data_IF_783458980908
#
_entry.id   IF_783458980908
#
_cell.length_a   1.000
_cell.length_b   1.000
_cell.length_c   1.000
_cell.angle_alpha   90.00
_cell.angle_beta   90.00
_cell.angle_gamma   90.00
#
_symmetry.space_group_name_H-M   'P 1'
#
loop_
_entity.id
_entity.type
_entity.pdbx_description
1 polymer ?
#
# COMPACT_ATOMS: atom_id res chain seq x y z
N UNK A 1 -47.63 -37.18 34.06
CA UNK A 1 -48.87 -35.59 33.46
C UNK A 1 -48.43 -34.39 33.73
N UNK A 2 -48.32 -34.22 32.99
CA UNK A 2 -47.74 -32.28 32.73
C UNK A 2 -47.28 -31.74 30.94
N UNK A 3 -48.36 -31.55 30.42
CA UNK A 3 -48.52 -30.62 28.75
C UNK A 3 -47.86 -29.79 28.45
N UNK A 4 -46.87 -29.92 27.32
CA UNK A 4 -46.33 -29.28 27.05
C UNK A 4 -47.20 -28.64 25.89
N UNK A 5 -47.34 -27.03 26.04
CA UNK A 5 -47.92 -26.64 25.04
C UNK A 5 -46.95 -26.03 23.71
N UNK A 6 -47.63 -26.16 22.30
CA UNK A 6 -46.51 -25.64 21.45
C UNK A 6 -46.30 -24.42 21.26
N UNK A 7 -45.56 -24.11 21.19
CA UNK A 7 -44.60 -22.49 20.38
C UNK A 7 -44.98 -22.24 18.59
N UNK A 8 -45.99 -21.13 18.73
CA UNK A 8 -46.38 -20.20 17.87
C UNK A 8 -45.35 -19.95 16.82
N UNK A 9 -45.45 -19.95 16.19
CA UNK A 9 -43.98 -19.85 14.79
C UNK A 9 -45.00 -18.42 14.27
N UNK A 10 -44.12 -17.35 14.48
CA UNK A 10 -44.51 -15.76 13.90
C UNK A 10 -43.89 -15.76 12.40
N UNK A 11 -45.14 -15.63 11.51
CA UNK A 11 -44.54 -15.30 9.85
C UNK A 11 -44.48 -13.74 10.36
N UNK A 12 -43.79 -12.79 8.98
CA UNK A 12 -43.51 -11.62 9.08
C UNK A 12 -44.78 -11.65 7.75
N UNK A 13 -45.18 -10.23 8.17
CA UNK A 13 -46.44 -9.85 6.64
C UNK A 13 -45.71 -9.16 6.03
N UNK A 14 -46.50 -9.32 4.68
CA UNK A 14 -46.01 -8.50 3.56
C UNK A 14 -46.35 -7.16 3.45
N UNK A 15 -45.23 -6.66 2.93
CA UNK A 15 -45.62 -4.87 2.88
C UNK A 15 -46.89 -4.79 2.00
N UNK A 16 -47.76 -3.93 2.59
CA UNK A 16 -48.67 -3.11 1.61
C UNK A 16 -48.69 -2.34 0.87
N UNK A 17 -49.22 -2.51 -0.69
CA UNK A 17 -49.40 -1.63 -1.88
C UNK A 17 -49.75 0.16 -1.87
N UNK A 18 -48.60 0.54 -2.18
CA UNK A 18 -49.14 2.50 -2.44
C UNK A 18 -49.68 2.44 -3.37
N UNK A 19 -50.88 2.87 -2.96
CA UNK A 19 -51.94 3.61 -3.48
C UNK A 19 -51.73 5.20 -4.33
N UNK A 20 -52.70 5.17 -5.12
CA UNK A 20 -52.26 5.89 -6.20
C UNK A 20 -52.56 7.42 -6.46
N UNK A 21 -51.68 8.34 -6.48
CA UNK A 21 -51.82 9.88 -6.03
C UNK A 21 -52.47 9.91 -7.58
N UNK A 22 -53.11 11.51 -7.64
CA UNK A 22 -53.81 11.53 -9.15
C UNK A 22 -52.43 12.82 -9.82
N UNK A 23 -52.62 12.24 -11.09
CA UNK A 23 -51.84 13.35 -11.79
C UNK A 23 -52.26 14.60 -12.22
N UNK A 24 -51.40 15.34 -11.78
CA UNK A 24 -52.13 17.09 -12.20
C UNK A 24 -50.94 17.26 -13.57
N UNK A 25 -51.82 17.61 -14.54
CA UNK A 25 -51.36 17.83 -16.17
C UNK A 25 -50.35 19.36 -16.32
N UNK A 26 -49.05 19.33 -16.68
CA UNK A 26 -48.29 20.01 -16.56
C UNK A 26 -48.46 21.61 -17.40
N UNK A 27 -48.79 22.88 -17.06
CA UNK A 27 -48.75 23.87 -18.30
C UNK A 27 -47.36 23.93 -19.08
N UNK A 28 -47.96 24.44 -20.04
CA UNK A 28 -47.09 25.18 -21.27
C UNK A 28 -46.02 25.91 -20.98
N UNK A 29 -44.79 25.35 -21.14
CA UNK A 29 -43.62 26.17 -21.03
C UNK A 29 -43.30 26.46 -22.78
N UNK A 30 -42.86 27.88 -22.93
CA UNK A 30 -42.64 28.22 -24.29
C UNK A 30 -41.57 27.88 -24.65
N UNK A 31 -41.16 27.74 -26.16
CA UNK A 31 -39.78 27.55 -26.37
C UNK A 31 -38.77 28.18 -26.16
N UNK A 32 -37.46 27.94 -25.36
CA UNK A 32 -36.09 28.26 -25.82
C UNK A 32 -35.78 26.93 -26.72
N UNK A 33 -34.24 27.98 -27.71
CA UNK A 33 -33.82 27.21 -28.43
C UNK A 33 -33.14 26.18 -28.26
N UNK A 34 -33.07 25.14 -28.41
CA UNK A 34 -32.26 23.43 -27.92
C UNK A 34 -30.46 23.94 -28.69
N UNK A 35 -29.87 24.46 -27.89
CA UNK A 35 -28.50 24.52 -28.19
C UNK A 35 -28.21 22.88 -27.97
N UNK A 36 -27.56 22.71 -28.75
CA UNK A 36 -27.18 20.54 -29.26
C UNK A 36 -26.70 20.44 -28.29
N UNK A 37 -26.01 18.92 -27.28
CA UNK A 37 -25.18 18.99 -26.55
C UNK A 37 -23.78 18.58 -27.05
N UNK A 38 -22.70 19.70 -27.32
CA UNK A 38 -21.01 19.65 -27.53
C UNK A 38 -21.00 18.19 -27.00
N UNK A 39 -19.90 17.34 -28.15
CA UNK A 39 -19.78 16.04 -27.70
C UNK A 39 -18.48 16.36 -26.43
N UNK A 40 -18.53 15.37 -26.04
CA UNK A 40 -17.27 15.49 -24.95
C UNK A 40 -15.71 15.95 -25.25
N UNK A 41 -15.72 15.02 -27.24
CA UNK A 41 -14.24 15.62 -27.49
C UNK A 41 -14.49 17.27 -27.84
N UNK A 42 -15.73 17.61 -28.14
CA UNK A 42 -15.51 18.89 -28.40
C UNK A 42 -14.85 20.14 -27.09
N UNK A 43 -15.89 19.20 -26.03
CA UNK A 43 -14.80 20.19 -24.55
C UNK A 43 -13.67 19.93 -24.15
N UNK A 44 -13.58 19.06 -24.57
CA UNK A 44 -11.83 18.65 -24.15
C UNK A 44 -10.80 19.42 -25.25
N UNK A 45 -11.70 19.75 -26.37
CA UNK A 45 -10.70 20.38 -27.11
C UNK A 45 -10.43 21.93 -27.35
N UNK A 46 -11.30 21.87 -26.80
CA UNK A 46 -11.38 23.77 -26.41
C UNK A 46 -10.17 24.33 -25.15
N UNK A 47 -9.50 23.15 -24.55
CA UNK A 47 -8.76 23.18 -23.18
C UNK A 47 -7.56 22.74 -23.47
N UNK A 48 -7.04 22.57 -24.83
CA UNK A 48 -5.36 21.99 -25.58
C UNK A 48 -4.90 23.21 -26.10
N UNK A 49 -4.64 23.70 -24.99
CA UNK A 49 -2.98 24.47 -25.37
C UNK A 49 -1.91 23.96 -25.46
N UNK A 50 -1.37 23.71 -26.50
CA UNK A 50 -0.11 23.07 -27.26
C UNK A 50 1.10 23.49 -26.19
N UNK A 51 1.78 22.76 -25.06
CA UNK A 51 3.23 22.98 -24.54
C UNK A 51 3.94 23.44 -26.00
N UNK A 52 4.74 24.31 -25.55
CA UNK A 52 5.86 24.59 -26.26
C UNK A 52 6.77 23.70 -26.20
N UNK A 53 7.98 23.63 -27.33
CA UNK A 53 8.58 22.41 -27.27
C UNK A 53 9.63 21.88 -26.01
N UNK A 54 9.77 20.92 -25.71
CA UNK A 54 10.62 21.13 -24.42
C UNK A 54 12.15 21.63 -24.60
N UNK A 55 12.76 22.27 -23.81
CA UNK A 55 13.60 22.97 -23.80
C UNK A 55 14.39 21.51 -22.66
N UNK A 56 15.70 21.13 -23.37
CA UNK A 56 16.46 20.65 -22.19
C UNK A 56 16.62 21.02 -20.68
N UNK A 57 16.43 19.92 -19.97
CA UNK A 57 15.99 20.01 -18.70
C UNK A 57 17.37 20.54 -18.02
N UNK A 58 17.29 21.66 -17.27
CA UNK A 58 18.03 22.27 -16.64
C UNK A 58 18.31 21.06 -14.77
N UNK A 59 19.47 20.99 -14.52
CA UNK A 59 20.10 20.37 -13.39
C UNK A 59 18.80 19.76 -12.41
N UNK A 60 18.60 18.48 -12.71
CA UNK A 60 17.53 17.93 -12.34
C UNK A 60 17.64 17.81 -10.41
N UNK A 61 16.72 19.06 -10.23
CA UNK A 61 16.18 19.09 -8.60
C UNK A 61 15.55 17.79 -8.20
N UNK A 62 15.89 17.56 -7.29
CA UNK A 62 16.12 16.00 -6.60
C UNK A 62 14.65 16.17 -6.36
N UNK A 63 13.89 15.20 -6.76
CA UNK A 63 12.40 15.33 -6.51
C UNK A 63 11.86 14.68 -5.40
N UNK A 64 12.97 14.28 -4.22
CA UNK A 64 12.50 13.78 -2.66
C UNK A 64 13.44 15.44 -2.32
N UNK A 65 12.26 16.45 -1.49
CA UNK A 65 12.68 16.97 -0.90
C UNK A 65 12.53 16.94 0.43
N UNK A 66 12.66 17.78 1.42
CA UNK A 66 12.66 17.95 2.77
C UNK A 66 12.50 16.52 3.64
N UNK A 67 13.37 16.04 3.22
CA UNK A 67 14.44 14.34 4.02
C UNK A 67 14.54 14.44 5.27
N UNK A 68 13.60 14.38 6.16
CA UNK A 68 13.93 14.67 7.89
C UNK A 68 13.42 13.40 8.45
N UNK A 69 14.90 12.74 8.92
CA UNK A 69 14.87 11.65 9.92
C UNK A 69 14.72 11.96 11.24
N UNK A 70 13.18 11.80 11.61
CA UNK A 70 13.01 12.09 12.97
C UNK A 70 13.27 11.15 13.95
N UNK A 71 13.44 9.70 14.20
CA UNK A 71 13.78 8.85 14.75
C UNK A 71 14.90 7.88 13.94
N UNK A 72 15.25 6.82 14.40
CA UNK A 72 16.16 5.78 14.04
C UNK A 72 14.59 4.79 13.23
N UNK A 73 13.91 5.21 13.58
CA UNK A 73 12.62 4.44 12.65
C UNK A 73 11.84 5.28 11.83
N UNK A 74 11.55 6.73 12.09
CA UNK A 74 10.81 6.97 11.46
C UNK A 74 11.52 8.25 10.13
N UNK A 75 10.82 8.44 9.21
CA UNK A 75 11.18 9.28 8.40
C UNK A 75 10.06 10.01 7.49
N UNK A 76 10.36 11.08 7.23
CA UNK A 76 9.38 12.37 6.87
C UNK A 76 10.20 12.76 5.60
N UNK A 77 9.65 12.76 3.98
CA UNK A 77 9.97 13.41 2.98
C UNK A 77 8.65 14.38 1.85
N UNK A 78 9.05 15.30 0.95
CA UNK A 78 8.25 15.33 0.28
C UNK A 78 8.42 14.51 -1.26
N UNK A 79 7.68 14.44 -1.81
CA UNK A 79 7.95 13.62 -3.15
C UNK A 79 6.81 14.75 -4.20
N UNK A 80 8.20 15.51 -4.92
CA UNK A 80 7.05 16.41 -5.59
C UNK A 80 8.38 16.72 -6.79
N UNK A 81 8.19 17.34 -8.15
CA UNK A 81 7.17 16.88 -8.86
C UNK A 81 6.29 15.21 -9.04
N UNK A 82 5.71 14.45 -8.86
CA UNK A 82 4.77 14.05 -9.26
C UNK A 82 3.73 13.56 -9.39
N UNK A 83 3.02 12.12 -9.60
CA UNK A 83 1.26 11.81 -9.76
C UNK A 83 0.87 10.38 -8.77
N UNK A 84 -0.21 10.91 -8.71
CA UNK A 84 -0.66 10.15 -7.03
C UNK A 84 -0.45 8.14 -7.65
N UNK A 85 -0.37 8.27 -8.90
CA UNK A 85 0.07 6.93 -9.53
C UNK A 85 1.16 6.34 -8.92
N UNK A 86 2.29 7.18 -9.34
CA UNK A 86 3.66 6.84 -9.14
C UNK A 86 4.37 7.26 -7.58
N UNK A 87 3.44 7.80 -6.67
CA UNK A 87 3.93 8.15 -5.32
C UNK A 87 2.67 6.82 -4.64
N UNK A 88 2.12 6.34 -5.07
CA UNK A 88 0.96 5.08 -4.44
C UNK A 88 1.97 3.93 -4.53
N UNK A 89 2.31 3.74 -6.23
CA UNK A 89 2.98 2.41 -6.90
C UNK A 89 4.49 2.65 -5.09
N UNK A 90 5.17 3.40 -5.41
CA UNK A 90 6.31 3.69 -4.04
C UNK A 90 5.76 3.20 -2.69
N UNK A 91 4.60 3.71 -2.14
CA UNK A 91 4.38 3.70 -0.96
C UNK A 91 3.72 1.44 -0.79
N UNK A 92 3.30 1.56 -1.60
CA UNK A 92 2.54 0.08 -1.62
C UNK A 92 3.88 -1.19 -1.41
N UNK A 93 5.09 -0.53 -2.32
CA UNK A 93 6.32 -1.67 -2.60
C UNK A 93 7.01 -1.33 -1.40
N UNK A 94 7.00 -0.13 -0.44
CA UNK A 94 7.68 -0.20 0.67
C UNK A 94 7.01 -0.70 1.58
N UNK A 95 5.91 -1.51 1.62
CA UNK A 95 4.80 -2.25 2.33
C UNK A 95 5.06 -3.69 2.10
N UNK A 96 5.16 -3.94 0.60
CA UNK A 96 4.47 -5.34 0.40
C UNK A 96 6.25 -6.36 -0.31
N UNK A 97 6.75 -5.63 -0.77
CA UNK A 97 8.14 -6.34 -1.79
C UNK A 97 9.00 -5.84 -1.15
N UNK A 98 9.48 -5.18 -0.30
CA UNK A 98 10.57 -5.16 0.18
C UNK A 98 10.83 -6.69 1.42
N UNK A 99 11.99 -6.98 1.73
CA UNK A 99 12.22 -8.32 1.70
C UNK A 99 12.77 -8.02 3.37
N UNK A 100 12.20 -8.90 4.30
CA UNK A 100 13.13 -8.80 5.45
C UNK A 100 13.17 -10.53 6.43
N UNK A 101 13.68 -10.34 7.56
CA UNK A 101 13.74 -11.68 7.90
C UNK A 101 12.58 -12.12 8.81
N UNK A 102 11.52 -13.45 9.21
CA UNK A 102 11.22 -13.59 9.88
C UNK A 102 10.89 -15.04 10.17
N UNK A 103 10.22 -15.49 11.35
CA UNK A 103 9.50 -16.98 11.23
C UNK A 103 8.25 -17.03 10.91
N UNK A 104 7.97 -17.42 9.98
CA UNK A 104 7.09 -17.97 9.04
C UNK A 104 6.20 -19.31 9.71
N UNK A 105 4.50 -18.11 10.06
CA UNK A 105 4.12 -19.32 11.27
C UNK A 105 3.23 -19.71 10.10
N UNK A 106 2.91 -20.25 8.79
CA UNK A 106 1.92 -20.80 8.52
C UNK A 106 1.13 -21.94 8.69
N UNK A 107 -0.14 -22.06 8.40
CA UNK A 107 -0.63 -23.74 9.00
C UNK A 107 -0.71 -24.20 7.85
N UNK A 108 0.29 -25.85 7.46
CA UNK A 108 0.27 -26.70 6.51
C UNK A 108 -0.67 -27.41 6.75
N UNK A 109 -1.11 -28.07 5.46
CA UNK A 109 -2.28 -29.16 4.93
C UNK A 109 -2.19 -30.09 6.36
N UNK A 110 -0.97 -30.39 7.11
CA UNK A 110 -0.93 -30.87 7.84
C UNK A 110 -1.05 -30.40 9.26
N UNK A 111 -1.31 -29.64 9.39
CA UNK A 111 -1.66 -28.74 10.77
C UNK A 111 -0.58 -28.36 11.57
N UNK A 112 0.72 -28.38 10.74
CA UNK A 112 1.93 -27.65 11.51
C UNK A 112 2.48 -26.53 11.05
N UNK A 113 3.07 -25.94 11.83
CA UNK A 113 3.63 -24.07 11.18
C UNK A 113 4.65 -24.42 10.30
N UNK A 114 5.29 -23.65 9.12
CA UNK A 114 6.26 -24.09 8.22
C UNK A 114 7.97 -23.90 8.87
N UNK A 115 7.69 -22.71 9.75
CA UNK A 115 9.13 -22.73 10.00
C UNK A 115 9.38 -22.72 11.96
N UNK A 116 7.91 -22.76 12.84
CA UNK A 116 7.60 -22.86 13.96
C UNK A 116 7.60 -23.98 14.39
N UNK A 117 8.43 -24.41 15.05
CA UNK A 117 7.38 -26.63 15.67
C UNK A 117 7.91 -26.08 17.18
N UNK A 118 6.35 -26.37 17.59
CA UNK A 118 5.95 -25.94 19.39
C UNK A 118 5.91 -26.98 19.47
N UNK A 119 6.98 -28.03 20.46
CA UNK A 119 7.16 -29.07 21.09
C UNK A 119 6.58 -29.67 22.43
N UNK A 120 6.27 -28.54 23.26
CA UNK A 120 5.72 -28.80 24.56
C UNK A 120 4.26 -27.21 24.43
N UNK A 121 3.59 -26.97 24.96
CA UNK A 121 2.76 -25.83 25.08
C UNK A 121 1.96 -26.64 26.16
N UNK A 122 1.95 -25.64 27.40
CA UNK A 122 0.87 -26.17 28.45
C UNK A 122 0.19 -24.43 28.94
N UNK A 123 0.50 -23.79 28.32
CA UNK A 123 -0.21 -22.24 27.99
C UNK A 123 -1.51 -22.24 27.78
N UNK A 124 -2.69 -21.44 27.92
CA UNK A 124 -3.90 -20.93 27.99
C UNK A 124 -4.05 -21.00 26.07
N UNK A 125 -2.89 -20.87 25.45
CA UNK A 125 -2.87 -20.06 23.98
C UNK A 125 -2.71 -21.25 23.03
N UNK A 126 -3.67 -22.14 22.51
CA UNK A 126 -3.17 -22.99 20.91
C UNK A 126 -2.17 -22.73 20.16
N UNK A 127 -1.27 -23.70 20.20
CA UNK A 127 -0.56 -23.64 18.62
C UNK A 127 -0.01 -22.81 17.38
N UNK A 128 -1.21 -22.76 17.63
CA UNK A 128 -1.27 -21.67 15.81
C UNK A 128 -1.24 -20.25 16.64
N UNK A 129 -2.04 -20.00 17.57
CA UNK A 129 -1.78 -18.67 18.60
C UNK A 129 -0.75 -18.39 18.58
N UNK A 130 0.08 -19.46 19.66
CA UNK A 130 1.19 -18.88 19.64
C UNK A 130 2.41 -19.01 18.63
N UNK A 131 1.88 -19.81 17.91
CA UNK A 131 3.25 -19.73 16.50
C UNK A 131 2.66 -18.24 15.88
N UNK A 132 2.18 -17.99 15.66
CA UNK A 132 1.29 -16.43 14.92
C UNK A 132 1.89 -15.64 15.82
N UNK A 133 1.68 -15.49 17.44
CA UNK A 133 2.93 -14.69 17.96
C UNK A 133 4.14 -14.45 18.02
N UNK A 134 4.50 -15.86 17.50
CA UNK A 134 5.98 -16.24 17.64
C UNK A 134 6.89 -15.60 16.24
N UNK A 135 5.74 -15.72 15.24
CA UNK A 135 5.81 -15.25 13.68
C UNK A 135 5.70 -13.66 13.68
N UNK A 136 5.47 -13.02 14.52
CA UNK A 136 5.17 -11.09 14.68
C UNK A 136 6.49 -10.61 15.13
N UNK A 137 7.51 -11.42 15.77
CA UNK A 137 8.78 -11.12 17.07
C UNK A 137 9.54 -10.38 15.58
N UNK A 138 9.94 -9.52 15.90
CA UNK A 138 10.79 -8.50 14.68
C UNK A 138 12.39 -9.29 14.77
N UNK A 139 13.10 -9.30 13.79
CA UNK A 139 14.24 -10.35 13.89
C UNK A 139 14.79 -9.06 12.75
N UNK A 140 15.85 -8.59 13.82
CA UNK A 140 16.68 -7.27 13.38
C UNK A 140 17.96 -8.37 12.78
N UNK A 141 18.39 -7.74 11.26
CA UNK A 141 19.50 -8.16 10.56
C UNK A 141 19.92 -6.90 10.05
N UNK A 142 21.18 -7.02 9.45
CA UNK A 142 21.56 -5.88 9.21
C UNK A 142 21.43 -5.58 7.60
N UNK A 143 21.95 -6.86 7.11
CA UNK A 143 21.30 -7.00 5.25
C UNK A 143 20.44 -8.68 5.47
N UNK A 144 19.63 -8.21 5.03
CA UNK A 144 18.31 -9.19 4.81
C UNK A 144 18.62 -10.55 4.09
N UNK A 145 19.74 -9.83 2.47
CA UNK A 145 19.46 -10.71 1.66
C UNK A 145 20.87 -11.51 1.34
N UNK A 146 21.97 -11.10 2.89
CA UNK A 146 22.78 -12.47 2.46
C UNK A 146 22.49 -13.63 3.78
N UNK A 147 21.05 -13.21 4.32
CA UNK A 147 20.86 -14.14 5.29
C UNK A 147 20.52 -15.68 4.68
N UNK A 148 21.04 -16.70 5.76
CA UNK A 148 21.10 -18.13 5.20
C UNK A 148 20.36 -18.98 6.32
N UNK A 149 19.24 -19.19 5.62
CA UNK A 149 18.45 -20.13 7.12
C UNK A 149 19.17 -21.03 7.75
N UNK A 150 20.02 -21.87 7.00
CA UNK A 150 20.78 -22.77 7.34
C UNK A 150 21.76 -22.88 8.90
N UNK A 151 22.25 -21.79 8.44
CA UNK A 151 23.48 -20.82 9.54
C UNK A 151 22.96 -20.74 10.94
N UNK A 152 21.63 -20.20 11.27
CA UNK A 152 20.98 -20.31 12.66
C UNK A 152 19.91 -21.36 12.88
N UNK A 153 19.88 -21.59 14.45
CA UNK A 153 18.76 -21.86 14.74
C UNK A 153 18.27 -21.42 16.18
N UNK A 154 16.80 -20.77 16.06
CA UNK A 154 15.82 -20.09 17.43
C UNK A 154 15.27 -21.33 18.31
N UNK A 155 15.97 -21.41 19.24
CA UNK A 155 14.90 -22.29 20.41
C UNK A 155 14.69 -21.55 21.68
N UNK A 156 13.53 -22.07 22.46
CA UNK A 156 13.06 -22.25 23.18
C UNK A 156 12.20 -22.60 24.39
N UNK A 157 13.25 -22.66 25.66
CA UNK A 157 12.36 -23.53 26.83
C UNK A 157 12.91 -23.38 27.97
N UNK A 158 11.31 -22.83 28.35
CA UNK A 158 10.75 -22.45 29.83
C UNK A 158 9.76 -23.13 30.22
N UNK A 159 10.27 -23.07 31.46
CA UNK A 159 9.32 -24.09 32.69
C UNK A 159 9.30 -23.41 33.73
N UNK A 160 7.76 -23.46 34.65
CA UNK A 160 8.12 -21.75 35.71
C UNK A 160 7.58 -23.18 36.93
N UNK A 161 8.22 -23.18 37.93
CA UNK A 161 8.31 -23.99 39.15
C UNK A 161 7.73 -22.94 40.47
N UNK A 162 8.17 -21.84 39.82
CA UNK A 162 7.82 -20.99 41.19
C UNK A 162 5.92 -20.54 40.85
N UNK A 163 5.70 -20.33 42.38
CA UNK A 163 4.47 -19.99 42.74
C UNK A 163 3.46 -18.35 41.66
N UNK A 164 4.83 -17.77 41.19
CA UNK A 164 4.48 -16.15 40.61
C UNK A 164 4.11 -16.44 39.38
N UNK A 165 3.30 -15.59 38.57
CA UNK A 165 3.30 -15.77 36.93
C UNK A 165 4.80 -15.45 36.82
N UNK A 166 5.06 -16.02 35.01
CA UNK A 166 6.37 -16.00 34.93
C UNK A 166 6.19 -15.41 33.36
N UNK A 167 6.75 -14.05 33.15
CA UNK A 167 6.58 -13.94 31.35
C UNK A 167 7.89 -14.01 30.64
N UNK A 168 7.40 -14.98 29.30
CA UNK A 168 7.96 -15.83 28.51
C UNK A 168 8.37 -14.62 27.88
N UNK A 169 9.47 -14.38 26.92
CA UNK A 169 9.78 -13.17 25.91
C UNK A 169 10.94 -13.52 25.18
N UNK A 170 10.60 -12.67 24.23
CA UNK A 170 11.62 -12.99 23.27
C UNK A 170 13.27 -12.74 23.60
N UNK A 171 13.69 -12.12 24.57
CA UNK A 171 14.67 -11.99 25.27
C UNK A 171 15.47 -13.56 25.53
N UNK A 172 14.30 -14.34 26.14
CA UNK A 172 14.67 -15.99 26.46
C UNK A 172 14.86 -16.82 25.26
N UNK A 173 14.84 -16.49 23.92
CA UNK A 173 15.45 -17.43 22.35
C UNK A 173 16.81 -17.55 22.82
N UNK A 174 17.10 -18.24 22.73
CA UNK A 174 18.56 -19.42 22.67
C UNK A 174 18.67 -19.14 20.84
N UNK A 175 19.80 -18.59 20.43
CA UNK A 175 20.36 -18.95 19.15
C UNK A 175 21.56 -19.24 18.99
N UNK A 176 21.79 -20.37 17.99
CA UNK A 176 22.68 -21.27 17.78
C UNK A 176 23.11 -20.62 16.21
N UNK A 177 24.79 -20.57 16.28
CA UNK A 177 24.99 -20.22 14.66
C UNK A 177 25.93 -21.47 14.59
N UNK A 178 25.76 -22.26 13.35
CA UNK A 178 25.96 -23.28 12.56
C UNK A 178 27.70 -22.59 12.50
N UNK A 179 28.73 -23.29 12.41
CA UNK A 179 30.01 -23.03 11.83
C UNK A 179 30.75 -23.68 10.33
N UNK A 180 30.12 -25.31 10.36
CA UNK A 180 30.44 -26.07 9.76
C UNK A 180 29.76 -27.36 9.79
N UNK A 181 29.85 -28.91 9.53
CA UNK A 181 28.93 -30.28 9.52
C UNK A 181 29.76 -30.29 10.78
N UNK A 182 30.99 -30.23 11.34
CA UNK A 182 31.77 -31.05 12.10
C UNK A 182 31.69 -30.22 13.41
N UNK A 183 31.91 -28.95 13.27
CA UNK A 183 31.79 -28.06 14.89
C UNK A 183 30.98 -28.05 15.52
N UNK A 184 30.45 -28.22 16.61
CA UNK A 184 29.74 -27.35 17.23
C UNK A 184 28.93 -26.10 17.48
N UNK A 185 27.88 -25.76 17.90
CA UNK A 185 27.29 -24.71 17.45
C UNK A 185 27.39 -23.84 18.31
N UNK A 186 27.99 -22.78 17.84
CA UNK A 186 28.27 -21.17 18.57
C UNK A 186 26.64 -20.72 19.24
N UNK A 187 26.66 -20.39 20.40
CA UNK A 187 25.44 -19.67 20.99
C UNK A 187 26.03 -18.31 20.87
N UNK A 188 24.73 -17.26 20.32
CA UNK A 188 25.24 -16.20 19.87
C UNK A 188 24.64 -15.30 20.78
N UNK A 189 24.65 -14.05 21.33
CA UNK A 189 24.07 -13.24 21.91
C UNK A 189 22.82 -12.49 21.23
N UNK A 190 21.28 -13.05 21.53
CA UNK A 190 20.14 -12.95 20.95
C UNK A 190 19.59 -12.00 21.38
N UNK A 191 20.07 -10.46 21.74
CA UNK A 191 20.21 -9.37 21.98
C UNK A 191 20.87 -8.68 20.50
N UNK A 192 21.54 -9.22 19.64
CA UNK A 192 21.58 -9.24 18.32
C UNK A 192 20.59 -9.36 17.05
N UNK A 193 19.50 -10.10 17.70
CA UNK A 193 18.37 -10.43 16.77
C UNK A 193 16.76 -9.87 17.53
N UNK A 194 16.56 -9.71 18.72
CA UNK A 194 15.89 -9.10 19.51
C UNK A 194 16.11 -8.23 20.26
N UNK A 195 16.07 -7.11 19.58
CA UNK A 195 16.30 -5.37 20.31
C UNK A 195 15.52 -5.20 21.64
N UNK A 196 15.77 -4.87 22.86
CA UNK A 196 14.77 -4.33 23.74
C UNK A 196 14.35 -3.22 23.37
N UNK A 197 13.52 -2.68 24.12
CA UNK A 197 12.67 -1.38 23.65
C UNK A 197 13.68 -0.41 24.47
N UNK A 198 13.44 0.93 23.92
CA UNK A 198 14.82 2.14 24.23
C UNK A 198 14.33 2.29 25.52
N UNK A 199 12.74 2.32 26.05
CA UNK A 199 12.26 3.00 27.14
C UNK A 199 12.14 2.17 28.52
N UNK A 200 11.94 0.62 28.03
CA UNK A 200 10.89 -0.21 28.99
C UNK A 200 12.02 -1.17 29.20
N UNK A 201 13.66 -1.48 28.29
CA UNK A 201 14.71 -2.22 28.06
C UNK A 201 13.58 -3.62 28.43
N UNK A 202 12.38 -4.00 27.44
CA UNK A 202 11.66 -5.47 27.80
C UNK A 202 11.95 -5.31 26.12
N UNK A 203 11.81 -7.28 26.17
CA UNK A 203 11.57 -7.60 24.63
C UNK A 203 10.21 -7.98 24.24
N UNK A 204 10.07 -8.76 23.02
CA UNK A 204 8.87 -9.12 22.80
C UNK A 204 7.44 -9.83 23.46
N UNK A 205 7.01 -9.84 24.40
CA UNK A 205 6.21 -10.74 25.21
C UNK A 205 5.47 -11.74 24.42
N UNK A 206 5.98 -13.12 24.82
CA UNK A 206 5.76 -14.31 23.59
C UNK A 206 4.34 -14.97 24.36
N UNK A 207 4.22 -15.14 26.18
CA UNK A 207 2.86 -15.53 26.67
C UNK A 207 3.60 -15.41 28.47
N UNK A 208 2.46 -15.65 28.95
CA UNK A 208 3.00 -15.80 30.57
C UNK A 208 2.21 -17.30 30.93
N UNK A 209 3.34 -17.73 31.68
CA UNK A 209 3.47 -18.90 32.57
C UNK A 209 2.68 -19.01 34.08
N UNK A 210 1.61 -19.57 34.15
CA UNK A 210 1.05 -19.34 35.62
C UNK A 210 2.12 -19.85 36.39
N UNK A 211 2.07 -19.08 37.78
CA UNK A 211 2.38 -19.71 38.99
C UNK A 211 2.02 -21.47 39.47
N UNK A 212 3.03 -22.25 40.14
CA UNK A 212 2.81 -23.40 40.43
C UNK A 212 2.08 -23.99 41.44
N UNK A 213 0.78 -24.93 41.16
CA UNK A 213 0.26 -24.79 42.53
C UNK A 213 0.64 -26.19 43.03
N UNK A 214 0.57 -26.53 44.36
CA UNK A 214 1.37 -27.58 44.82
C UNK A 214 0.82 -29.17 43.97
N UNK A 215 -0.35 -29.10 43.73
CA UNK A 215 -0.97 -30.47 42.40
C UNK A 215 -0.87 -30.54 41.40
N UNK A 216 -0.40 -29.44 40.99
CA UNK A 216 -0.39 -29.19 39.39
C UNK A 216 0.85 -29.72 39.18
N UNK A 217 1.45 -29.94 37.90
CA UNK A 217 2.68 -29.86 36.91
C UNK A 217 2.69 -28.73 36.73
N UNK A 218 4.40 -27.94 36.53
CA UNK A 218 4.20 -26.75 35.93
C UNK A 218 3.90 -26.40 34.46
N UNK A 219 3.49 -25.21 34.35
CA UNK A 219 3.74 -24.73 32.94
C UNK A 219 5.11 -24.30 32.29
N UNK A 220 4.90 -24.67 31.32
CA UNK A 220 6.07 -25.08 30.22
C UNK A 220 5.53 -24.77 28.47
N UNK A 221 7.02 -24.32 27.89
CA UNK A 221 6.78 -23.81 26.55
C UNK A 221 8.26 -24.30 26.31
N UNK A 222 8.28 -24.80 24.90
CA UNK A 222 9.32 -25.48 24.61
C UNK A 222 8.82 -25.43 22.71
N UNK A 223 9.54 -24.92 22.04
CA UNK A 223 9.50 -24.39 20.59
C UNK A 223 10.97 -24.70 19.95
N UNK A 224 11.10 -24.83 18.30
CA UNK A 224 12.32 -24.24 17.68
C UNK A 224 11.73 -23.57 16.64
N UNK A 225 12.77 -23.12 16.10
CA UNK A 225 12.36 -22.12 14.88
C UNK A 225 13.40 -21.73 13.76
N UNK A 226 13.08 -21.62 12.38
CA UNK A 226 13.85 -20.84 11.72
C UNK A 226 13.55 -19.56 10.77
N UNK A 227 14.42 -18.60 11.02
CA UNK A 227 14.02 -17.53 9.56
C UNK A 227 14.44 -17.54 9.29
N UNK A 228 13.19 -17.19 7.76
CA UNK A 228 13.20 -16.91 6.40
C UNK A 228 13.08 -15.97 6.19
N UNK A 229 13.90 -15.84 4.84
CA UNK A 229 13.97 -14.73 4.29
C UNK A 229 12.56 -14.24 3.63
N UNK A 230 11.62 -13.58 3.27
CA UNK A 230 10.35 -12.94 2.77
C UNK A 230 10.09 -11.87 2.03
N UNK A 231 8.48 -11.71 2.31
CA UNK A 231 8.17 -10.20 1.86
C UNK A 231 6.52 -10.17 2.37
N UNK A 232 6.28 -9.13 2.14
CA UNK A 232 5.04 -8.77 3.56
C UNK A 232 3.81 -9.38 2.44
N UNK A 233 3.86 -9.12 0.39
CA UNK A 233 3.26 -9.52 0.11
C UNK A 233 2.59 -11.29 0.22
N UNK A 234 3.69 -11.95 0.93
CA UNK A 234 3.55 -13.99 1.56
C UNK A 234 2.80 -13.68 2.59
N UNK A 235 3.35 -13.07 3.45
CA UNK A 235 2.76 -12.85 4.90
C UNK A 235 3.46 -11.62 5.84
N UNK A 236 2.11 -11.11 6.47
CA UNK A 236 2.53 -9.47 7.37
C UNK A 236 3.62 -10.20 8.30
N UNK A 237 4.05 -10.59 8.72
CA UNK A 237 5.37 -10.74 9.72
C UNK A 237 6.19 -10.57 8.44
N UNK A 238 6.35 -10.27 7.68
CA UNK A 238 7.84 -9.80 6.83
C UNK A 238 7.76 -8.08 6.19
N UNK A 239 6.55 -7.57 6.83
CA UNK A 239 6.36 -6.17 6.63
C UNK A 239 7.32 -5.32 7.14
N UNK A 240 8.16 -4.52 6.41
CA UNK A 240 9.66 -3.68 7.47
C UNK A 240 8.98 -2.71 8.03
N UNK A 241 7.11 -2.13 7.68
CA UNK A 241 6.77 -0.91 7.73
C UNK A 241 5.88 -1.13 8.78
N UNK A 242 5.49 -0.20 9.46
CA UNK A 242 4.29 0.29 10.43
C UNK A 242 2.80 0.80 9.62
N UNK A 243 2.03 0.72 9.93
CA UNK A 243 0.73 1.25 9.40
C UNK A 243 0.96 3.04 9.31
N UNK A 244 1.82 3.76 9.63
CA UNK A 244 2.35 4.79 9.02
C UNK A 244 3.20 4.72 7.79
N UNK A 245 3.18 3.56 7.49
CA UNK A 245 3.92 4.05 5.77
C UNK A 245 2.85 4.69 4.68
N UNK A 246 2.84 5.76 5.12
CA UNK A 246 1.48 6.91 4.18
C UNK A 246 2.28 8.15 3.33
N UNK A 247 0.94 8.48 3.07
CA UNK A 247 1.67 9.74 2.54
C UNK A 247 0.59 10.72 2.37
N UNK A 248 0.43 11.83 2.29
CA UNK A 248 -0.74 12.87 2.28
C UNK A 248 -0.46 14.13 0.93
N UNK A 249 -1.55 14.67 0.63
CA UNK A 249 -1.03 15.67 -0.22
C UNK A 249 -0.85 16.98 0.44
N UNK A 250 0.28 17.54 -0.49
CA UNK A 250 1.38 18.67 0.38
C UNK A 250 0.55 19.89 0.91
N UNK A 251 0.31 20.64 1.79
CA UNK A 251 -0.44 21.91 1.69
C UNK A 251 -0.14 23.19 1.06
N UNK A 252 -1.38 23.78 0.42
CA UNK A 252 -1.17 24.44 -0.64
C UNK A 252 -0.97 25.79 0.26
N UNK A 253 -0.17 26.65 1.26
CA UNK A 253 -0.04 27.88 1.44
C UNK A 253 -0.06 28.95 1.05
N UNK A 254 -0.65 29.09 -0.22
CA UNK A 254 -0.82 30.39 -1.19
C UNK A 254 -1.59 31.14 -0.65
N UNK A 255 -2.02 32.14 0.09
CA UNK A 255 -2.72 32.69 0.21
C UNK A 255 -3.97 33.50 -0.11
N UNK A 256 -3.85 33.56 -1.93
CA UNK A 256 -4.32 33.41 -2.95
C UNK A 256 -5.79 32.16 -3.10
N UNK A 257 -5.20 31.36 -2.83
CA UNK A 257 -5.57 29.69 -3.29
C UNK A 257 -6.31 29.59 -2.27
N UNK A 258 -6.25 29.60 -0.70
CA UNK A 258 -6.77 29.50 0.07
C UNK A 258 -7.90 30.49 0.01
N UNK A 259 -7.74 31.55 -0.70
CA UNK A 259 -9.36 32.55 -0.43
C UNK A 259 -10.10 31.98 -1.60
N UNK A 260 -9.59 31.89 -2.88
CA UNK A 260 -10.44 30.84 -3.57
C UNK A 260 -11.32 29.88 -3.37
N UNK A 261 -10.29 29.14 -2.72
CA UNK A 261 -10.96 28.16 -2.13
C UNK A 261 -12.15 28.42 -1.22
N UNK A 262 -11.77 28.67 0.19
CA UNK A 262 -12.65 29.41 1.48
C UNK A 262 -13.85 30.06 -0.32
N UNK A 263 -14.23 30.92 -0.92
CA UNK A 263 -14.78 31.52 -2.13
C UNK A 263 -16.13 30.44 -2.11
N UNK A 264 -15.24 29.73 -2.97
CA UNK A 264 -16.11 28.37 -3.40
C UNK A 264 -16.72 27.57 -2.29
N UNK A 265 -16.12 27.49 -1.47
CA UNK A 265 -16.74 26.67 -0.29
C UNK A 265 -18.04 27.16 0.46
N UNK A 266 -17.60 28.58 0.55
CA UNK A 266 -19.17 29.63 1.02
C UNK A 266 -20.07 29.55 0.30
N UNK A 267 -20.08 29.57 -1.19
CA UNK A 267 -20.87 29.49 -2.22
C UNK A 267 -21.83 28.22 -2.60
N UNK A 268 -20.96 27.13 -2.91
CA UNK A 268 -21.25 25.66 -2.73
C UNK A 268 -21.98 25.33 -1.34
N UNK A 269 -21.44 25.25 -0.84
CA UNK A 269 -21.50 24.93 0.88
C UNK A 269 -22.25 25.50 1.92
N UNK A 270 -22.43 26.67 1.68
CA UNK A 270 -22.48 27.26 2.91
C UNK A 270 -24.41 28.22 2.31
N UNK A 271 -24.04 28.66 0.85
CA UNK A 271 -24.77 29.10 0.26
C UNK A 271 -24.81 30.81 0.63
N UNK A 272 -23.90 31.27 1.08
CA UNK A 272 -23.39 33.10 1.49
C UNK A 272 -22.52 33.37 0.38
N UNK A 273 -22.94 34.62 0.12
CA UNK A 273 -21.97 35.42 -0.22
C UNK A 273 -20.71 35.96 -0.34
N UNK A 274 -19.80 36.39 -0.24
CA UNK A 274 -18.53 36.70 0.47
C UNK A 274 -18.96 38.51 0.87
N UNK A 275 -19.84 39.00 -0.11
CA UNK A 275 -20.16 40.36 0.04
C UNK A 275 -21.38 40.83 1.14
N UNK A 276 -22.07 39.32 1.65
CA UNK A 276 -22.95 39.64 2.60
C UNK A 276 -21.65 38.90 4.34
N UNK A 277 -21.18 38.10 3.97
CA UNK A 277 -19.89 38.07 5.32
C UNK A 277 -19.34 38.99 5.66
N UNK A 278 -19.30 40.09 4.53
CA UNK A 278 -18.42 41.35 4.98
C UNK A 278 -18.95 42.02 5.93
N UNK A 279 -20.21 41.95 5.82
CA UNK A 279 -21.15 42.57 6.70
C UNK A 279 -21.81 42.21 8.25
N UNK A 280 -21.11 40.80 8.38
CA UNK A 280 -21.32 40.41 9.87
C UNK A 280 -20.19 39.33 10.36
N UNK A 281 -18.79 40.68 11.49
CA UNK A 281 -17.90 39.96 11.25
C UNK A 281 -17.62 38.78 12.11
N UNK A 282 -18.35 38.37 13.06
CA UNK A 282 -19.04 37.60 13.81
C UNK A 282 -19.27 35.81 13.29
N UNK A 283 -19.80 36.36 12.37
CA UNK A 283 -19.92 34.97 11.49
C UNK A 283 -19.29 34.90 10.59
N UNK A 284 -18.31 35.55 9.90
CA UNK A 284 -17.12 35.53 9.14
C UNK A 284 -16.29 34.87 9.87
N UNK A 285 -15.69 35.44 11.31
CA UNK A 285 -14.86 34.63 11.94
C UNK A 285 -15.00 32.89 12.39
N UNK A 286 -16.31 32.68 12.58
CA UNK A 286 -16.84 31.34 12.92
C UNK A 286 -16.76 30.37 11.22
N UNK A 287 -17.17 31.07 10.36
CA UNK A 287 -17.02 30.22 8.97
C UNK A 287 -15.44 29.90 8.63
N UNK A 288 -14.63 31.09 9.06
CA UNK A 288 -12.99 31.10 8.59
C UNK A 288 -12.50 29.68 9.78
N UNK A 289 -12.92 29.41 10.89
CA UNK A 289 -12.64 28.62 11.73
C UNK A 289 -12.85 26.98 11.53
N UNK A 290 -14.33 27.19 10.79
CA UNK A 290 -14.82 25.99 10.40
C UNK A 290 -14.01 25.57 9.12
N UNK A 291 -13.86 26.48 8.42
CA UNK A 291 -12.66 25.98 7.33
C UNK A 291 -11.51 25.80 7.31
N UNK A 292 -11.24 26.88 8.68
CA UNK A 292 -9.76 25.86 8.85
C UNK A 292 -9.55 24.67 9.79
N UNK A 293 -10.57 24.22 10.11
CA UNK A 293 -10.60 22.76 10.97
C UNK A 293 -10.66 21.95 9.90
N UNK A 294 -11.63 22.12 9.22
CA UNK A 294 -12.27 21.11 8.64
C UNK A 294 -12.37 20.83 6.75
N UNK A 295 -11.80 22.30 6.05
CA UNK A 295 -11.81 22.58 5.16
C UNK A 295 -10.28 22.36 4.32
N UNK A 296 -9.58 23.18 5.32
CA UNK A 296 -8.27 23.67 4.78
C UNK A 296 -7.14 21.88 4.21
N UNK A 297 -7.32 20.88 5.05
CA UNK A 297 -6.59 19.80 4.25
C UNK A 297 -6.75 19.27 2.42
N UNK A 298 -8.03 20.05 2.19
CA UNK A 298 -8.60 20.12 0.57
C UNK A 298 -7.72 21.22 -0.16
N UNK A 299 -6.85 22.24 0.61
CA UNK A 299 -6.11 23.38 0.18
C UNK A 299 -5.01 22.52 0.13
N UNK A 300 -4.72 21.63 -1.33
CA UNK A 300 -3.22 20.99 -1.66
C UNK A 300 -3.11 21.67 -2.53
N UNK A 301 -1.69 21.46 -3.17
CA UNK A 301 -0.73 21.61 -4.53
C UNK A 301 -1.61 21.15 -5.22
N UNK A 302 -1.92 22.15 -6.46
CA UNK A 302 -2.46 21.85 -7.61
C UNK A 302 -1.73 21.47 -9.11
N UNK A 303 -1.55 20.69 -10.37
CA UNK A 303 -1.19 21.21 -11.13
C UNK A 303 -2.15 22.00 -11.62
N UNK A 304 -1.58 22.71 -13.15
CA UNK A 304 -3.12 23.14 -14.30
C UNK A 304 -3.47 21.98 -14.45
N UNK A 305 -3.95 20.62 -14.16
CA UNK A 305 -4.94 20.03 -14.38
C UNK A 305 -5.73 19.86 -13.57
N UNK A 306 -5.57 20.40 -12.22
CA UNK A 306 -6.37 20.33 -10.91
C UNK A 306 -5.75 18.91 -10.19
N UNK A 307 -4.77 18.23 -10.55
CA UNK A 307 -4.43 16.98 -9.70
C UNK A 307 -3.40 17.48 -8.88
N UNK A 308 -3.24 16.34 -7.45
CA UNK A 308 -2.07 17.02 -7.19
C UNK A 308 -0.76 16.27 -7.60
N UNK A 309 -0.05 17.51 -7.07
CA UNK A 309 1.34 16.66 -7.94
C UNK A 309 2.71 16.75 -7.07
N UNK A 310 2.23 17.05 -5.41
CA UNK A 310 3.11 17.35 -4.52
C UNK A 310 2.67 16.18 -3.01
N UNK A 311 3.15 15.23 -2.60
CA UNK A 311 3.01 14.25 -1.60
C UNK A 311 4.27 14.51 -0.30
N UNK A 312 3.29 14.54 1.07
CA UNK A 312 4.24 14.17 2.17
C UNK A 312 3.71 12.99 2.40
N UNK A 313 5.31 12.48 2.54
CA UNK A 313 5.53 10.70 3.16
C UNK A 313 6.11 10.25 4.32
N UNK A 314 5.24 9.62 4.81
CA UNK A 314 5.55 9.37 6.30
C UNK A 314 6.27 8.08 6.48
N UNK A 315 7.35 7.77 6.68
CA UNK A 315 7.75 6.23 6.79
C UNK A 315 8.02 5.63 7.74
N UNK A 316 7.03 5.00 8.91
CA UNK A 316 7.81 4.31 10.10
C UNK A 316 7.81 2.85 10.05
N UNK A 317 9.55 2.57 10.12
CA UNK A 317 9.90 1.14 10.20
C UNK A 317 9.42 0.64 11.85
N UNK A 318 8.98 -0.86 11.79
CA UNK A 318 8.98 -1.49 12.74
C UNK A 318 10.62 -2.29 13.29
N UNK A 319 11.18 -1.22 13.00
CA UNK A 319 12.89 -1.23 13.78
C UNK A 319 13.78 -2.29 13.07
N UNK A 320 13.02 -3.11 12.10
CA UNK A 320 13.95 -4.15 11.82
C UNK A 320 15.42 -3.51 10.84
N UNK A 321 14.11 -2.58 9.83
CA UNK A 321 15.33 -2.02 8.62
C UNK A 321 15.21 -0.79 8.95
N UNK A 322 15.88 0.06 8.60
CA UNK A 322 16.21 1.66 8.68
C UNK A 322 14.96 2.30 7.41
N UNK A 323 14.66 2.93 7.49
CA UNK A 323 13.51 3.71 6.75
C UNK A 323 13.88 4.42 5.38
N UNK A 324 15.15 4.82 5.48
CA UNK A 324 15.88 5.11 4.19
C UNK A 324 16.78 3.62 3.44
N UNK A 325 16.99 2.51 4.01
CA UNK A 325 16.86 1.25 3.41
C UNK A 325 15.71 1.17 2.47
N UNK A 326 14.59 1.06 3.61
CA UNK A 326 13.37 0.68 2.53
C UNK A 326 13.06 1.42 1.58
N UNK A 327 13.27 2.82 1.65
CA UNK A 327 12.86 3.54 0.28
C UNK A 327 13.36 2.99 -0.85
N UNK A 328 15.02 3.20 -0.68
CA UNK A 328 16.10 2.62 -1.40
C UNK A 328 16.34 1.10 -1.98
N UNK A 329 15.67 0.49 -1.15
CA UNK A 329 15.42 -0.87 -1.74
C UNK A 329 14.22 -0.92 -2.58
N UNK A 330 12.95 -0.18 -2.40
CA UNK A 330 11.60 -0.16 -3.03
C UNK A 330 11.89 0.41 -4.62
N UNK A 331 12.76 1.77 -4.23
CA UNK A 331 13.01 2.05 -6.07
C UNK A 331 13.48 1.20 -6.36
N UNK A 332 14.99 0.19 -6.27
CA UNK A 332 15.89 -0.83 -6.45
C UNK A 332 14.61 -1.90 -7.69
N UNK A 333 13.70 -2.53 -6.63
CA UNK A 333 12.33 -3.66 -6.63
C UNK A 333 11.54 -2.94 -7.72
N UNK A 334 11.23 -1.41 -8.03
CA UNK A 334 10.23 -1.32 -8.74
C UNK A 334 11.10 -1.12 -10.38
N UNK A 335 12.29 -0.42 -10.16
CA UNK A 335 13.05 -0.53 -11.23
C UNK A 335 13.02 -1.64 -11.82
N UNK A 336 13.63 -2.74 -10.99
CA UNK A 336 13.50 -4.26 -11.75
C UNK A 336 13.17 -5.02 -11.90
N UNK A 337 11.67 -4.71 -11.37
CA UNK A 337 10.33 -5.39 -11.72
C UNK A 337 9.23 -4.74 -12.71
N UNK A 338 9.72 -3.63 -12.75
CA UNK A 338 9.25 -3.32 -14.36
C UNK A 338 10.16 -3.13 -15.70
N UNK A 339 11.19 -3.23 -15.88
CA UNK A 339 12.50 -3.72 -16.55
C UNK A 339 11.88 -5.16 -16.92
N UNK A 340 11.36 -6.04 -16.23
CA UNK A 340 10.66 -7.14 -17.07
C UNK A 340 9.75 -7.47 -17.92
N UNK A 341 9.58 -6.55 -18.77
CA UNK A 341 8.27 -5.94 -19.40
C UNK A 341 8.59 -4.72 -20.58
N UNK A 342 10.23 -4.80 -20.18
CA UNK A 342 10.94 -3.26 -21.60
C UNK A 342 11.06 -3.88 -22.66
N UNK A 343 11.05 -5.79 -22.69
CA UNK A 343 11.10 -5.95 -24.36
C UNK A 343 10.13 -7.27 -24.59
N UNK A 344 8.76 -6.79 -24.44
CA UNK A 344 7.41 -7.62 -24.77
C UNK A 344 7.32 -6.74 -26.43
N UNK A 345 8.22 -6.08 -26.96
CA UNK A 345 8.03 -5.58 -28.51
C UNK A 345 8.82 -6.10 -29.31
N UNK A 346 10.06 -7.17 -28.88
CA UNK A 346 10.56 -7.56 -29.56
C UNK A 346 11.22 -9.21 -28.86
N UNK A 347 10.81 -9.93 -29.77
CA UNK A 347 10.67 -11.39 -29.35
C UNK A 347 9.71 -11.77 -29.02
N UNK A 348 9.70 -13.40 -28.44
CA UNK A 348 8.51 -14.09 -27.59
C UNK A 348 7.96 -12.94 -26.11
N UNK A 349 7.05 -13.34 -26.24
CA UNK A 349 6.19 -13.18 -24.61
C UNK A 349 7.25 -13.23 -23.47
N UNK A 350 7.11 -13.12 -22.27
CA UNK A 350 7.83 -13.85 -21.09
C UNK A 350 6.17 -14.77 -20.58
N UNK A 351 6.53 -16.05 -19.55
CA UNK A 351 5.71 -16.55 -19.48
C UNK A 351 4.44 -16.06 -18.82
N UNK A 352 5.11 -14.93 -17.85
CA UNK A 352 4.47 -14.33 -17.33
C UNK A 352 3.22 -13.30 -18.04
N UNK A 353 3.27 -13.34 -19.30
CA UNK A 353 2.16 -12.44 -19.95
C UNK A 353 1.75 -13.52 -21.31
N UNK A 354 0.52 -13.03 -21.27
CA UNK A 354 -0.78 -13.17 -22.62
C UNK A 354 -1.18 -12.09 -22.79
N UNK A 355 -1.13 -12.59 -24.32
CA UNK A 355 -1.57 -10.94 -24.94
C UNK A 355 -3.23 -11.63 -25.67
N UNK A 356 -4.46 -11.23 -25.92
CA UNK A 356 -5.02 -11.60 -26.84
C UNK A 356 -5.79 -10.10 -27.51
N UNK A 357 -6.52 -10.17 -28.47
CA UNK A 357 -7.45 -9.38 -28.75
C UNK A 357 -8.41 -9.00 -27.60
N UNK A 358 -8.83 -7.41 -27.80
CA UNK A 358 -9.77 -6.86 -26.71
C UNK A 358 -11.25 -7.29 -27.52
N UNK A 359 -12.16 -7.52 -26.46
CA UNK A 359 -13.84 -7.34 -27.00
C UNK A 359 -13.97 -6.63 -28.22
N UNK A 360 -15.03 -7.20 -29.20
CA UNK A 360 -15.43 -6.58 -30.75
C UNK A 360 -15.97 -5.44 -30.67
N UNK A 361 -15.86 -4.82 -29.36
CA UNK A 361 -16.27 -3.56 -29.25
C UNK A 361 -15.11 -2.26 -29.44
N UNK A 362 -13.96 -2.40 -29.39
CA UNK A 362 -12.93 -1.89 -29.66
C UNK A 362 -11.43 -2.67 -30.54
N UNK A 363 -10.72 -1.77 -30.86
CA UNK A 363 -9.85 -1.93 -31.74
C UNK A 363 -8.78 -1.86 -30.66
N UNK A 364 -7.90 -3.46 -30.32
CA UNK A 364 -6.92 -3.09 -29.05
C UNK A 364 -6.65 -4.99 -28.87
N UNK A 365 -5.75 -4.82 -27.57
CA UNK A 365 -5.22 -5.98 -27.05
C UNK A 365 -5.50 -6.25 -25.68
N UNK A 366 -5.10 -6.83 -25.32
CA UNK A 366 -5.52 -7.13 -23.69
C UNK A 366 -4.56 -8.08 -23.04
N UNK A 367 -3.80 -7.43 -21.92
CA UNK A 367 -2.44 -7.81 -21.60
C UNK A 367 -2.52 -8.68 -20.19
N UNK A 368 -2.33 -9.77 -20.37
CA UNK A 368 -2.51 -10.60 -19.10
C UNK A 368 -1.71 -11.10 -18.10
N UNK A 369 -1.04 -9.92 -17.39
CA UNK A 369 0.09 -10.25 -16.34
C UNK A 369 -0.35 -11.04 -15.36
N UNK A 370 0.77 -12.44 -15.02
CA UNK A 370 0.50 -13.29 -13.90
C UNK A 370 1.34 -12.67 -13.25
N UNK A 371 0.74 -13.03 -11.41
CA UNK A 371 1.26 -12.28 -10.36
C UNK A 371 1.60 -10.68 -10.05
N UNK A 372 0.67 -10.12 -10.91
CA UNK A 372 1.13 -8.82 -10.65
C UNK A 372 -0.85 -8.26 -10.21
N UNK A 373 -0.33 -7.10 -9.25
CA UNK A 373 -1.87 -6.43 -8.73
C UNK A 373 -1.98 -5.26 -9.76
N UNK A 374 -2.77 -4.31 -8.81
CA UNK A 374 -3.67 -2.98 -9.05
C UNK A 374 -2.05 -2.08 -9.41
N UNK A 375 -0.59 -2.39 -8.38
CA UNK A 375 0.40 -1.49 -8.32
C UNK A 375 0.88 -0.95 -9.98
N UNK A 376 1.30 -2.13 -10.54
CA UNK A 376 1.40 -2.38 -11.73
C UNK A 376 0.72 -1.68 -12.67
N UNK A 377 -0.69 -2.38 -12.80
CA UNK A 377 -1.46 -2.10 -13.62
C UNK A 377 -1.56 -0.23 -13.85
N UNK A 378 -1.90 0.11 -12.35
CA UNK A 378 -2.02 1.59 -12.24
C UNK A 378 -0.82 2.28 -12.93
N UNK A 379 -0.09 2.07 -12.46
CA UNK A 379 2.11 2.37 -12.82
C UNK A 379 1.85 2.49 -14.27
N UNK A 380 1.49 1.41 -14.81
CA UNK A 380 1.50 1.10 -16.45
C UNK A 380 0.68 2.05 -17.17
N UNK A 381 -0.62 2.13 -16.58
CA UNK A 381 -1.75 3.44 -17.03
C UNK A 381 -2.19 4.50 -16.97
N UNK A 382 -1.52 4.96 -15.99
CA UNK A 382 -0.57 6.41 -15.31
C UNK A 382 0.07 6.91 -16.75
N UNK A 383 1.09 6.03 -16.92
CA UNK A 383 2.26 6.84 -17.44
C UNK A 383 1.86 6.84 -18.98
N UNK A 384 1.17 5.73 -19.59
CA UNK A 384 0.34 5.64 -20.79
C UNK A 384 -0.65 6.70 -21.51
N UNK A 385 -1.24 6.85 -20.22
CA UNK A 385 -2.12 8.11 -20.35
C UNK A 385 -1.72 8.98 -20.27
N UNK A 386 -0.90 9.92 -19.77
CA UNK A 386 0.06 10.79 -19.61
C UNK A 386 0.51 11.34 -20.77
N UNK A 387 1.31 9.98 -20.99
CA UNK A 387 2.33 10.54 -22.21
C UNK A 387 2.10 9.59 -24.07
N UNK A 388 1.00 8.70 -24.05
CA UNK A 388 0.76 8.11 -25.14
C UNK A 388 -0.56 8.39 -25.99
N UNK A 389 -1.64 8.41 -25.04
CA UNK A 389 -3.10 9.19 -25.37
C UNK A 389 -3.04 10.61 -25.58
N UNK A 390 -2.19 11.40 -25.63
CA UNK A 390 -2.16 12.60 -26.04
C UNK A 390 -1.07 13.19 -27.67
N UNK A 391 -0.45 12.49 -27.46
CA UNK A 391 0.34 11.97 -28.45
C UNK A 391 -0.29 11.05 -29.99
N UNK A 392 -1.57 10.95 -29.98
CA UNK A 392 -2.40 9.90 -30.62
C UNK A 392 -2.00 8.46 -30.91
N UNK A 393 -0.74 7.68 -30.36
CA UNK A 393 -0.10 7.05 -30.59
C UNK A 393 -1.12 5.82 -29.89
N UNK A 394 -1.62 5.58 -28.46
CA UNK A 394 -2.91 5.07 -28.64
C UNK A 394 -3.91 5.52 -28.26
N UNK A 395 -5.55 4.99 -28.02
CA UNK A 395 -6.71 5.22 -28.30
C UNK A 395 -7.71 5.27 -26.90
N UNK A 396 -7.12 4.35 -25.96
CA UNK A 396 -7.39 3.67 -25.05
C UNK A 396 -6.40 3.21 -23.96
N UNK A 397 -6.15 3.35 -22.98
CA UNK A 397 -5.66 2.45 -21.55
C UNK A 397 -6.33 2.15 -20.67
N UNK A 398 -6.75 1.16 -19.88
CA UNK A 398 -7.82 0.72 -18.47
C UNK A 398 -6.73 -0.49 -18.47
N UNK A 399 -6.74 -0.80 -17.08
CA UNK A 399 -6.40 -1.85 -16.29
C UNK A 399 -7.76 -2.43 -15.51
N UNK A 400 -7.67 -3.71 -14.88
CA UNK A 400 -8.43 -4.33 -14.11
C UNK A 400 -7.82 -5.80 -12.95
N UNK A 401 -8.02 -5.99 -12.23
CA UNK A 401 -7.99 -6.89 -11.20
C UNK A 401 -9.39 -8.12 -11.68
N UNK A 402 -9.30 -8.92 -12.55
CA UNK A 402 -10.56 -9.71 -12.48
C UNK A 402 -11.49 -10.03 -11.72
N UNK A 403 -10.58 -10.58 -10.64
CA UNK A 403 -10.86 -11.62 -9.67
C UNK A 403 -10.28 -10.89 -8.37
N UNK A 404 -10.07 -10.92 -6.99
CA UNK A 404 -9.26 -10.91 -6.04
C UNK A 404 -8.33 -12.25 -5.75
N UNK A 405 -8.95 -13.62 -6.13
CA UNK A 405 -8.44 -14.90 -5.72
C UNK A 405 -7.90 -15.36 -6.87
N UNK A 406 -7.52 -14.52 -8.05
CA UNK A 406 -6.77 -14.98 -9.16
C UNK A 406 -5.77 -13.65 -9.01
N UNK A 407 -4.30 -14.24 -8.97
CA UNK A 407 -3.41 -13.70 -9.02
C UNK A 407 -2.75 -13.02 -10.35
N UNK A 408 -3.95 -12.04 -11.08
CA UNK A 408 -3.41 -11.69 -12.58
C UNK A 408 -4.13 -10.49 -12.46
N UNK A 409 -3.69 -9.58 -13.22
CA UNK A 409 -4.03 -8.16 -13.90
C UNK A 409 -4.11 -8.20 -15.42
N UNK A 410 -5.50 -7.64 -15.73
CA UNK A 410 -5.63 -7.27 -17.64
C UNK A 410 -5.20 -5.88 -17.37
N UNK A 411 -4.28 -5.29 -18.22
CA UNK A 411 -3.86 -4.29 -19.04
C UNK A 411 -4.56 -4.36 -20.42
N UNK A 412 -5.27 -3.39 -20.87
CA UNK A 412 -6.31 -3.26 -21.90
C UNK A 412 -5.89 -1.56 -22.55
N UNK A 413 -5.20 -2.34 -23.89
CA UNK A 413 -4.35 -1.00 -24.70
C UNK A 413 -5.24 -0.93 -26.00
N UNK A 414 -5.71 0.32 -26.34
CA UNK A 414 -6.30 0.65 -27.51
C UNK A 414 -5.73 0.85 -28.71
N UNK A 415 -5.29 0.97 -30.01
CA UNK A 415 -4.71 0.94 -31.07
C UNK A 415 -5.48 0.87 -32.32
N UNK A 416 -5.58 2.08 -33.03
CA UNK A 416 -6.15 2.03 -34.05
C UNK A 416 -5.64 1.25 -35.17
N UNK A 417 -4.23 1.35 -35.62
CA UNK A 417 -3.74 0.09 -36.24
C UNK A 417 -4.44 -1.35 -36.26
N UNK A 418 -4.98 -1.53 -35.15
CA UNK A 418 -5.21 -2.64 -35.09
C UNK A 418 -4.45 -4.58 -34.96
N UNK A 419 -3.31 -3.51 -34.74
CA UNK A 419 -1.58 -4.12 -34.83
C UNK A 419 -1.72 -5.08 -33.81
N UNK A 420 -1.05 -6.14 -32.99
CA UNK A 420 -0.20 -6.27 -31.56
C UNK A 420 0.59 -5.67 -31.40
N UNK A 421 1.90 -5.64 -32.88
CA UNK A 421 3.03 -5.13 -32.51
C UNK A 421 2.79 -3.57 -31.75
N UNK A 422 2.11 -2.74 -32.19
CA UNK A 422 2.01 -1.41 -31.87
C UNK A 422 1.28 -1.24 -29.90
N UNK A 423 0.48 -2.46 -29.93
CA UNK A 423 0.47 -2.51 -28.48
C UNK A 423 1.03 -3.14 -27.65
N UNK A 424 2.00 -3.77 -27.89
CA UNK A 424 3.06 -4.22 -27.40
C UNK A 424 3.98 -3.02 -27.19
N UNK A 425 5.05 -2.61 -28.25
CA UNK A 425 5.79 -1.25 -28.36
C UNK A 425 4.87 -0.35 -27.06
N UNK A 426 4.01 -0.10 -27.26
CA UNK A 426 3.26 0.86 -26.42
C UNK A 426 3.30 0.91 -24.87
N UNK A 427 3.08 -0.66 -24.36
CA UNK A 427 3.52 -1.65 -23.06
C UNK A 427 5.07 -1.13 -22.91
N UNK A 428 5.83 -1.79 -23.81
CA UNK A 428 6.95 -2.05 -23.46
C UNK A 428 7.68 -0.68 -23.33
N UNK A 429 7.60 0.41 -24.16
CA UNK A 429 7.71 2.14 -23.88
C UNK A 429 7.64 2.45 -22.72
N UNK A 430 6.28 2.07 -22.30
CA UNK A 430 5.64 2.66 -20.59
C UNK A 430 6.88 1.63 -19.94
N UNK A 431 6.84 0.38 -19.85
CA UNK A 431 7.84 -0.16 -18.82
C UNK A 431 9.51 0.52 -19.04
N UNK A 432 9.79 0.60 -20.13
CA UNK A 432 11.22 1.37 -19.68
C UNK A 432 11.60 2.55 -19.47
N UNK A 433 10.55 3.74 -19.52
CA UNK A 433 10.40 4.86 -18.94
C UNK A 433 10.37 4.83 -17.81
N UNK A 434 8.82 4.17 -17.40
CA UNK A 434 8.55 3.66 -16.17
C UNK A 434 9.96 3.56 -14.92
N UNK A 435 11.10 2.38 -15.49
CA UNK A 435 12.01 1.43 -15.56
C UNK A 435 13.18 2.58 -14.82
N UNK A 436 13.09 3.61 -16.15
CA UNK A 436 14.37 4.71 -16.10
C UNK A 436 13.97 5.91 -15.16
N UNK A 437 12.86 6.14 -14.97
CA UNK A 437 11.99 6.83 -13.96
C UNK A 437 12.46 6.71 -12.37
N UNK A 438 11.78 5.27 -12.53
CA UNK A 438 12.70 4.90 -10.62
C UNK A 438 14.58 4.49 -11.11
N UNK A 439 14.99 4.51 -11.92
CA UNK A 439 16.67 4.50 -11.50
C UNK A 439 17.14 6.11 -11.30
N UNK A 440 16.70 6.96 -11.89
CA UNK A 440 16.85 7.98 -11.73
C UNK A 440 16.75 8.62 -10.51
N UNK A 441 15.19 8.20 -9.49
CA UNK A 441 14.74 8.84 -8.26
C UNK A 441 16.03 7.89 -7.45
N UNK A 442 15.89 6.50 -7.64
CA UNK A 442 17.27 6.21 -6.71
C UNK A 442 18.56 6.73 -6.82
N UNK A 443 19.13 7.63 -7.58
CA UNK A 443 19.75 8.12 -7.92
C UNK A 443 19.65 9.42 -7.29
N UNK A 444 18.31 9.97 -7.20
CA UNK A 444 18.23 11.49 -6.55
C UNK A 444 18.26 10.93 -4.97
N UNK A 445 17.45 10.18 -4.44
CA UNK A 445 17.35 9.15 -3.37
C UNK A 445 18.70 8.94 -2.87
N UNK A 446 19.84 8.00 -3.37
CA UNK A 446 20.89 8.23 -2.67
C UNK A 446 21.86 9.76 -2.78
N UNK A 447 21.87 10.48 -3.36
CA UNK A 447 21.88 11.80 -3.02
C UNK A 447 21.94 12.70 -1.72
N UNK A 448 20.47 12.27 -1.15
CA UNK A 448 19.50 13.28 -0.24
C UNK A 448 19.43 12.51 0.85
N UNK A 449 19.45 11.04 0.99
CA UNK A 449 19.18 10.08 2.31
C UNK A 449 20.63 10.16 2.86
N UNK A 450 21.77 10.77 3.05
CA UNK A 450 22.91 10.80 3.79
C UNK A 450 22.72 11.10 4.85
#
# INVERSE_FOLDING_TARGET
>A
MSAVAPTQKIVPAAPKSLAQLPAAAPKSLAQLPAAAPKSLAQLRAASIRKPAAAQRPAPVTSVFKNVVKESSTLLRFILEPTVVGYANTLRRTMITDVETIAFRADITESGSTSDVRITKNSTPLSNEMLAHRIGLIPIHVENPLDWKPEDYSFSLKVVNDSSNPLDVVAGDIQVLKRRGAEEEPLLVPNVQFFHPDPVTHDTALLTVLKGKLASQEPEMIEFSATATLGTGRENAAFMPVTSRCAYGYSKDDDPERKREIFTLWLNKHKKVNATELEANPTRKAELEREFETMEVQRCYKKDERGEPYSFDFIVESVGVLSPTYIVARALELLQAKVLRYASIDSGDLPDSVKVRPADAKMKGFDFIFQKEDHTMGNLLQTWMELNLIDSEQITFVGYKVPHPLRDEMLLRVGVDSGKDMDARAAVAKAARECAQMFKDWSAAWASVAV
#
